data_IF_291769372169
#
_entry.id   IF_291769372169
#
_cell.length_a   1.000
_cell.length_b   1.000
_cell.length_c   1.000
_cell.angle_alpha   90.00
_cell.angle_beta   90.00
_cell.angle_gamma   90.00
#
_symmetry.space_group_name_H-M   'P 1'
#
loop_
_entity.id
_entity.type
_entity.pdbx_description
1 polymer ?
#
# COMPACT_ATOMS: atom_id res chain seq x y z
N UNK A 1 -5.38 1.93 -10.55
CA UNK A 1 -5.36 1.44 -9.85
C UNK A 1 -5.65 -0.38 -10.58
N UNK A 2 -5.27 -1.26 -10.40
CA UNK A 2 -5.80 -2.29 -10.21
C UNK A 2 -6.71 -3.40 -9.23
N UNK A 3 -7.69 -3.95 -9.94
CA UNK A 3 -8.76 -4.65 -9.41
C UNK A 3 -8.22 -5.60 -8.55
N UNK A 4 -8.93 -5.80 -7.43
CA UNK A 4 -8.59 -7.07 -6.24
C UNK A 4 -9.36 -8.10 -6.74
N UNK A 5 -10.11 -8.70 -7.33
CA UNK A 5 -10.50 -9.84 -7.68
C UNK A 5 -10.01 -10.01 -9.13
N UNK A 6 -10.09 -9.27 -10.79
CA UNK A 6 -9.88 -9.91 -11.43
C UNK A 6 -8.84 -9.21 -12.09
N UNK A 7 -7.75 -8.52 -11.68
CA UNK A 7 -6.29 -7.89 -12.22
C UNK A 7 -6.54 -6.92 -13.10
N UNK A 8 -7.27 -6.36 -13.61
CA UNK A 8 -7.75 -5.60 -14.60
C UNK A 8 -7.48 -3.95 -13.97
N UNK A 9 -6.67 -3.35 -15.34
CA UNK A 9 -6.17 -1.97 -14.76
C UNK A 9 -8.08 -1.58 -14.98
N UNK A 10 -7.77 -0.35 -13.87
CA UNK A 10 -9.29 0.73 -13.93
C UNK A 10 -8.43 1.90 -13.97
N UNK A 11 -9.37 2.83 -14.94
CA UNK A 11 -9.15 4.19 -14.59
C UNK A 11 -10.12 4.73 -13.79
N UNK A 12 -10.25 5.71 -13.22
CA UNK A 12 -11.03 6.65 -12.35
C UNK A 12 -10.36 8.14 -12.01
N UNK A 13 -11.37 9.13 -11.80
CA UNK A 13 -11.33 10.42 -11.55
C UNK A 13 -10.55 10.34 -10.09
N UNK A 14 -9.75 11.39 -10.09
CA UNK A 14 -9.35 12.31 -9.06
C UNK A 14 -9.89 12.40 -8.17
N UNK A 15 -10.09 11.65 -7.02
CA UNK A 15 -10.69 12.17 -5.81
C UNK A 15 -11.64 10.86 -5.65
N UNK A 16 -11.84 10.25 -6.78
CA UNK A 16 -12.75 8.54 -6.11
C UNK A 16 -11.92 8.16 -5.27
N UNK A 17 -12.72 7.54 -4.16
CA UNK A 17 -12.97 6.96 -3.22
C UNK A 17 -13.19 5.55 -3.53
N UNK A 18 -14.00 5.13 -4.14
CA UNK A 18 -14.59 3.60 -4.92
C UNK A 18 -14.61 3.44 -6.39
N UNK A 19 -14.36 2.85 -7.04
CA UNK A 19 -14.48 2.53 -8.40
C UNK A 19 -15.16 0.69 -8.80
N UNK A 20 -16.16 0.79 -9.68
CA UNK A 20 -16.21 -0.64 -9.90
C UNK A 20 -15.72 -0.91 -10.81
N UNK A 21 -16.16 -2.45 -10.98
CA UNK A 21 -14.82 -3.02 -12.37
C UNK A 21 -15.77 -3.45 -13.22
N UNK A 22 -15.46 -2.78 -14.82
CA UNK A 22 -16.58 -2.96 -15.67
C UNK A 22 -16.84 -4.66 -15.67
N UNK A 23 -15.53 -5.06 -15.52
CA UNK A 23 -15.39 -6.41 -16.27
C UNK A 23 -15.74 -7.71 -14.95
N UNK A 24 -15.80 -7.02 -13.60
CA UNK A 24 -16.13 -8.29 -12.62
C UNK A 24 -17.41 -7.48 -11.90
N UNK A 25 -17.68 -6.62 -12.29
CA UNK A 25 -18.51 -6.13 -11.06
C UNK A 25 -18.27 -5.30 -9.46
N UNK A 26 -16.82 -5.73 -9.40
CA UNK A 26 -16.12 -6.00 -8.49
C UNK A 26 -16.17 -4.40 -7.52
N UNK A 27 -16.29 -3.83 -6.30
CA UNK A 27 -16.40 -2.17 -5.90
C UNK A 27 -14.82 -2.89 -5.02
N UNK A 28 -14.08 -2.19 -6.12
CA UNK A 28 -12.39 -1.66 -5.35
C UNK A 28 -13.04 -0.45 -4.26
N UNK A 29 -11.48 0.04 -3.52
CA UNK A 29 -11.77 1.03 -2.50
C UNK A 29 -10.44 1.71 -3.00
N UNK A 30 -10.23 2.87 -3.82
CA UNK A 30 -9.05 3.84 -3.83
C UNK A 30 -8.36 4.80 -3.16
N UNK A 31 -7.07 4.20 -2.46
CA UNK A 31 -6.46 4.87 -1.54
C UNK A 31 -5.77 5.68 -2.34
N UNK A 32 -5.29 7.22 -1.88
CA UNK A 32 -4.43 7.84 -2.21
C UNK A 32 -3.31 7.57 -1.34
N UNK A 33 -2.29 8.55 -1.78
CA UNK A 33 -0.65 8.24 -1.22
C UNK A 33 -0.33 8.73 0.13
N UNK A 34 -1.48 9.64 0.66
CA UNK A 34 -1.38 9.88 2.26
C UNK A 34 -2.11 9.08 3.34
N UNK A 35 -2.94 8.06 2.13
CA UNK A 35 -4.10 7.09 2.86
C UNK A 35 -3.26 5.71 3.44
N UNK A 36 -2.08 5.33 3.05
CA UNK A 36 -1.03 4.03 2.47
C UNK A 36 0.30 4.21 3.38
N UNK A 37 -0.07 3.44 4.54
CA UNK A 37 0.99 3.76 5.51
C UNK A 37 2.43 2.06 5.10
N UNK A 38 3.65 2.19 5.31
CA UNK A 38 4.44 0.90 5.37
C UNK A 38 4.53 0.45 6.37
N UNK A 39 5.13 -0.89 6.67
CA UNK A 39 5.91 -1.99 7.49
C UNK A 39 6.33 -2.65 7.03
N UNK A 40 7.64 -2.96 7.50
CA UNK A 40 8.64 -4.51 7.44
C UNK A 40 7.52 -5.31 8.03
N UNK A 41 7.95 -6.70 7.29
CA UNK A 41 7.15 -7.85 7.91
C UNK A 41 8.18 -8.23 9.04
N UNK A 42 7.47 -8.65 10.16
CA UNK A 42 8.16 -9.12 11.41
C UNK A 42 9.47 -9.93 10.81
N UNK A 43 8.79 -11.09 10.28
CA UNK A 43 9.92 -12.63 9.65
C UNK A 43 10.40 -12.44 8.75
N UNK A 44 9.64 -12.13 7.64
CA UNK A 44 10.39 -12.22 6.34
C UNK A 44 11.28 -11.12 5.67
N UNK A 45 11.08 -9.99 6.88
CA UNK A 45 11.62 -8.38 6.07
C UNK A 45 11.06 -7.65 5.08
N UNK A 46 10.07 -8.55 4.28
CA UNK A 46 9.40 -7.57 3.05
C UNK A 46 8.36 -6.49 3.26
N UNK A 47 8.82 -5.29 3.10
CA UNK A 47 8.01 -4.23 2.67
C UNK A 47 6.34 -4.59 2.75
N UNK A 48 5.36 -4.06 3.18
CA UNK A 48 3.92 -4.45 3.03
C UNK A 48 3.51 -3.24 3.08
N UNK A 49 2.27 -3.27 1.82
CA UNK A 49 1.48 -1.72 2.64
C UNK A 49 0.34 -2.01 2.84
N UNK A 50 0.01 -1.03 3.86
CA UNK A 50 -1.58 -1.44 4.64
C UNK A 50 -2.05 0.34 4.74
N UNK A 51 -3.91 0.06 4.66
CA UNK A 51 -4.56 1.20 4.67
C UNK A 51 -4.06 1.83 6.31
N UNK A 52 -4.26 3.10 6.20
CA UNK A 52 -4.40 4.10 7.22
C UNK A 52 -4.97 3.52 8.58
N UNK A 53 -4.47 3.49 10.05
CA UNK A 53 -5.82 2.64 10.78
C UNK A 53 -5.50 1.42 11.29
N UNK A 54 -4.88 0.58 10.12
CA UNK A 54 -4.96 -0.91 10.56
C UNK A 54 -3.96 -1.06 11.60
N UNK A 55 -4.45 -1.84 12.45
CA UNK A 55 -4.01 -2.46 13.56
C UNK A 55 -2.55 -3.61 14.01
N UNK A 56 -3.33 -4.39 12.73
CA UNK A 56 -2.34 -5.73 12.00
C UNK A 56 -2.77 -6.00 10.82
N UNK A 57 -1.05 -6.14 10.32
CA UNK A 57 -1.23 -6.65 8.41
C UNK A 57 -0.60 -7.66 8.33
N UNK A 58 -1.32 -8.48 7.69
CA UNK A 58 -0.75 -10.09 7.38
C UNK A 58 0.03 -10.30 6.47
N UNK A 59 1.06 -10.17 6.32
CA UNK A 59 2.21 -10.34 5.10
C UNK A 59 1.64 -11.28 3.86
N UNK A 60 1.66 -11.18 2.59
CA UNK A 60 1.19 -11.65 1.36
C UNK A 60 2.54 -13.23 1.37
N UNK A 61 3.76 -12.78 1.60
CA UNK A 61 4.63 -13.68 1.28
C UNK A 61 5.21 -14.69 2.12
N UNK A 62 5.04 -14.42 3.63
CA UNK A 62 5.22 -15.78 4.49
C UNK A 62 3.81 -15.92 5.34
N UNK A 63 2.90 -15.14 5.32
CA UNK A 63 1.55 -15.57 6.31
C UNK A 63 1.58 -14.82 7.33
N UNK A 64 2.71 -14.45 8.02
CA UNK A 64 3.19 -13.51 9.57
C UNK A 64 2.25 -12.23 9.60
N UNK A 65 1.98 -11.96 10.77
CA UNK A 65 0.90 -11.00 11.16
C UNK A 65 2.08 -10.46 12.05
N UNK A 66 2.21 -9.17 11.25
CA UNK A 66 2.48 -7.83 12.42
C UNK A 66 1.90 -6.81 12.57
N UNK A 67 1.89 -6.56 13.93
CA UNK A 67 1.22 -5.48 14.34
C UNK A 67 1.74 -4.51 14.13
N UNK A 68 0.98 -2.94 14.42
CA UNK A 68 1.34 -1.95 13.83
C UNK A 68 0.98 -1.21 15.01
N UNK A 69 2.31 -1.19 15.67
CA UNK A 69 2.33 -0.05 17.05
C UNK A 69 3.16 1.27 16.65
N UNK A 70 3.07 2.42 17.49
CA UNK A 70 3.72 3.51 17.31
C UNK A 70 5.48 3.78 17.20
N UNK A 71 6.32 2.46 17.31
CA UNK A 71 7.36 1.79 17.21
C UNK A 71 7.43 1.66 15.61
N UNK A 72 6.80 1.29 15.01
CA UNK A 72 6.77 0.60 13.44
C UNK A 72 6.31 1.42 12.98
N UNK A 73 5.06 2.48 12.80
CA UNK A 73 4.05 2.39 12.01
C UNK A 73 4.95 3.79 10.81
N UNK A 74 5.31 3.20 10.16
CA UNK A 74 5.79 4.16 9.09
C UNK A 74 4.91 5.59 8.65
N UNK A 75 5.44 6.89 8.05
CA UNK A 75 4.71 7.82 8.08
C UNK A 75 4.55 7.49 6.43
N UNK A 76 3.38 8.57 5.97
CA UNK A 76 2.40 8.14 4.78
C UNK A 76 3.30 7.71 3.42
N UNK A 77 3.34 7.27 2.68
CA UNK A 77 3.88 6.80 1.48
C UNK A 77 4.13 7.89 0.70
N UNK A 78 3.70 8.69 0.36
CA UNK A 78 3.51 10.56 -0.47
C UNK A 78 5.03 10.94 0.70
N UNK A 79 5.03 11.00 1.90
CA UNK A 79 5.92 11.90 2.64
C UNK A 79 7.51 10.63 2.57
N UNK A 80 7.16 9.77 2.17
CA UNK A 80 8.29 8.76 2.14
C UNK A 80 9.17 9.06 0.50
N UNK A 81 8.08 9.05 -0.62
CA UNK A 81 8.59 9.61 -1.82
C UNK A 81 9.32 10.66 -1.49
N UNK A 82 8.73 11.26 -1.05
CA UNK A 82 9.67 12.92 -1.02
C UNK A 82 11.09 12.77 -0.73
N UNK A 83 11.43 11.37 0.09
CA UNK A 83 12.77 11.43 0.56
C UNK A 83 13.62 11.42 -0.73
N UNK A 84 14.85 11.98 -0.87
CA UNK A 84 15.62 11.59 -2.29
C UNK A 84 16.15 10.78 -2.07
N UNK A 85 16.47 10.03 -3.73
CA UNK A 85 16.91 8.34 -3.45
C UNK A 85 18.73 8.99 -3.68
N UNK A 86 19.08 7.91 -2.59
CA UNK A 86 20.99 7.68 -2.31
C UNK A 86 21.25 8.25 -4.04
N UNK A 87 21.71 9.10 -4.07
CA UNK A 87 22.70 9.39 -5.15
C UNK A 87 23.53 7.87 -6.20
N UNK A 88 23.58 8.03 -7.16
CA UNK A 88 24.11 6.80 -8.38
C UNK A 88 25.11 7.27 -8.07
N UNK A 89 26.27 6.18 -7.23
CA UNK A 89 27.48 6.77 -7.06
C UNK A 89 27.81 5.79 -8.75
N UNK A 90 28.20 6.96 -9.61
CA UNK A 90 29.23 6.37 -10.79
C UNK A 90 30.45 7.00 -10.59
N UNK A 91 31.43 5.98 -10.62
CA UNK A 91 32.82 5.63 -11.21
C UNK A 91 32.92 4.54 -12.38
#
# INVERSE_FOLDING_TARGET
MVCGSCRRLLSYPRGAKHVKCSCCQTVNIVLEADQVGQVKCGSCAVLLMYPYGASQVRCSSCRFVTEIGAHNKRPPWSVQQRKPSPPKTGC
#
